data_IF_512595759190
#
_entry.id   IF_512595759190
#
_cell.length_a   1.000
_cell.length_b   1.000
_cell.length_c   1.000
_cell.angle_alpha   90.00
_cell.angle_beta   90.00
_cell.angle_gamma   90.00
#
_symmetry.space_group_name_H-M   'P 1'
#
loop_
_entity.id
_entity.type
_entity.pdbx_description
1 polymer ?
#
# COMPACT_ATOMS: atom_id res chain seq x y z
N UNK A 1 5.51 13.38 8.89
CA UNK A 1 6.68 14.50 9.86
C UNK A 1 7.39 15.86 9.26
N UNK A 2 6.03 16.67 8.57
CA UNK A 2 5.76 18.14 8.22
C UNK A 2 5.40 19.08 8.93
N UNK A 3 4.74 18.69 9.97
CA UNK A 3 4.05 19.62 10.94
C UNK A 3 4.69 20.49 12.14
N UNK A 4 5.98 19.91 12.15
CA UNK A 4 6.92 20.49 13.52
C UNK A 4 8.13 21.25 12.07
N UNK A 5 8.48 21.85 11.46
CA UNK A 5 8.85 22.82 10.66
C UNK A 5 8.11 23.85 10.24
N UNK A 6 6.90 23.81 10.03
CA UNK A 6 5.27 23.90 9.98
C UNK A 6 5.13 24.79 11.51
N UNK A 7 5.04 24.61 12.07
CA UNK A 7 4.76 25.38 13.56
C UNK A 7 6.13 25.84 13.96
N UNK A 8 7.32 25.92 13.48
CA UNK A 8 8.49 26.66 13.98
C UNK A 8 8.39 28.24 13.45
N UNK A 9 7.72 28.73 11.86
CA UNK A 9 7.38 29.93 11.61
C UNK A 9 5.87 30.37 12.32
N UNK A 10 4.87 29.68 12.64
CA UNK A 10 4.37 30.46 13.06
C UNK A 10 4.30 30.63 14.75
N UNK A 11 5.11 29.49 15.29
CA UNK A 11 5.32 29.52 17.06
C UNK A 11 6.59 30.96 17.38
N UNK A 12 7.71 30.89 16.40
CA UNK A 12 8.88 31.45 16.57
C UNK A 12 8.77 33.30 16.68
N UNK A 13 7.57 33.96 15.82
CA UNK A 13 7.37 34.96 15.71
C UNK A 13 6.48 35.40 17.30
N UNK A 14 5.91 34.86 18.23
CA UNK A 14 5.36 35.23 19.10
C UNK A 14 6.78 35.12 20.11
N UNK A 15 7.53 35.08 19.99
CA UNK A 15 8.95 34.99 21.17
C UNK A 15 9.93 35.93 20.43
N UNK A 16 9.81 36.16 19.29
CA UNK A 16 10.80 37.30 18.39
C UNK A 16 10.70 37.69 17.60
N UNK A 17 10.81 39.48 17.41
CA UNK A 17 10.33 39.91 16.20
C UNK A 17 11.25 40.00 15.08
N UNK A 18 10.34 39.04 14.16
CA UNK A 18 10.89 38.63 13.11
C UNK A 18 10.36 39.74 11.64
N UNK A 19 11.31 39.88 10.28
CA UNK A 19 10.72 40.58 9.61
C UNK A 19 10.45 39.63 8.90
N UNK A 20 8.97 40.27 8.12
CA UNK A 20 8.10 39.45 7.29
C UNK A 20 8.26 39.04 6.32
N UNK A 21 9.49 39.66 5.23
CA UNK A 21 10.20 38.58 4.39
C UNK A 21 11.39 37.81 4.72
N UNK A 22 11.29 37.80 5.64
CA UNK A 22 11.99 36.20 6.57
C UNK A 22 11.34 34.99 5.91
N UNK A 23 10.11 35.35 6.84
CA UNK A 23 8.85 34.45 7.02
C UNK A 23 8.35 34.02 5.98
N UNK A 24 8.07 35.23 4.63
CA UNK A 24 7.89 34.52 3.35
C UNK A 24 8.64 33.75 2.89
N UNK A 25 9.74 34.17 2.80
CA UNK A 25 10.86 33.36 2.11
C UNK A 25 11.14 32.13 3.04
N UNK A 26 11.18 31.89 3.96
CA UNK A 26 10.89 29.99 4.51
C UNK A 26 9.80 29.77 4.51
N UNK A 27 8.58 30.31 4.50
CA UNK A 27 7.24 29.19 4.16
C UNK A 27 7.50 29.56 2.73
N UNK A 28 8.14 29.88 1.76
CA UNK A 28 8.35 29.35 0.31
C UNK A 28 9.30 28.26 0.41
N UNK A 29 10.09 28.45 0.94
CA UNK A 29 11.82 27.66 0.96
C UNK A 29 10.63 26.05 1.11
N UNK A 30 9.80 26.44 2.39
CA UNK A 30 9.06 24.98 3.05
C UNK A 30 8.04 24.39 1.64
N UNK A 31 7.18 25.41 1.15
CA UNK A 31 6.68 25.00 -0.30
C UNK A 31 7.63 24.09 -1.32
N UNK A 32 8.50 25.06 -1.73
CA UNK A 32 9.52 23.98 -2.39
C UNK A 32 9.70 23.03 -2.04
N UNK A 33 10.49 22.71 -0.78
CA UNK A 33 10.37 21.41 -0.43
C UNK A 33 9.50 20.09 -0.16
N UNK A 34 8.67 20.62 0.21
CA UNK A 34 7.22 19.97 0.57
C UNK A 34 6.63 18.72 -1.30
N UNK A 35 6.89 20.24 -2.32
CA UNK A 35 5.93 19.70 -3.51
C UNK A 35 7.49 19.00 -3.87
N UNK A 36 8.46 19.41 -3.98
CA UNK A 36 9.62 18.39 -4.43
C UNK A 36 9.85 17.05 -3.61
N UNK A 37 9.78 17.07 -2.61
CA UNK A 37 9.84 15.92 -1.55
C UNK A 37 8.45 14.92 -1.32
N UNK A 38 8.01 15.54 -1.57
CA UNK A 38 6.47 15.03 -0.73
C UNK A 38 5.65 14.36 -2.02
N UNK A 39 5.55 15.85 -2.88
CA UNK A 39 4.12 15.88 -3.82
C UNK A 39 4.49 15.17 -5.06
N UNK A 40 5.17 16.08 -5.67
CA UNK A 40 6.23 15.46 -6.91
C UNK A 40 6.62 13.95 -7.08
N UNK A 41 6.95 13.84 -5.91
CA UNK A 41 7.57 11.69 -5.84
C UNK A 41 6.25 10.86 -5.98
N UNK A 42 5.32 11.17 -5.03
CA UNK A 42 4.26 10.96 -4.97
C UNK A 42 3.43 10.24 -6.29
N UNK A 43 3.36 11.80 -6.79
CA UNK A 43 2.33 11.80 -8.56
C UNK A 43 3.17 11.09 -9.36
N UNK A 44 4.55 11.52 -9.24
CA UNK A 44 5.38 10.76 -10.57
C UNK A 44 6.04 9.13 -10.52
N UNK A 45 6.13 9.04 -9.27
CA UNK A 45 6.97 7.04 -9.16
C UNK A 45 5.57 6.56 -9.19
N UNK A 46 5.06 5.31 -9.61
CA UNK A 46 4.52 4.23 -9.00
C UNK A 46 5.44 3.02 -9.02
N UNK A 47 5.86 3.28 -7.60
CA UNK A 47 6.41 2.39 -6.83
C UNK A 47 5.93 1.02 -7.10
N UNK A 48 4.99 0.45 -7.24
CA UNK A 48 3.60 -0.31 -7.27
C UNK A 48 3.33 -1.05 -8.52
N UNK A 49 2.39 -0.09 -9.62
CA UNK A 49 2.15 -0.38 -10.45
C UNK A 49 0.70 -0.54 -9.57
N UNK A 50 -0.33 -0.29 -8.96
CA UNK A 50 -1.09 -0.52 -8.74
C UNK A 50 -2.91 -0.29 -9.53
N UNK A 51 -2.28 0.44 -10.70
CA UNK A 51 -3.18 0.07 -11.89
C UNK A 51 -3.51 -1.16 -12.48
N UNK A 52 -1.98 -1.87 -12.99
CA UNK A 52 -1.87 -3.13 -13.65
C UNK A 52 -2.69 -4.12 -12.53
N UNK A 53 -2.42 -3.99 -11.39
CA UNK A 53 -2.80 -5.07 -10.61
C UNK A 53 -4.46 -5.03 -10.51
N UNK A 54 -5.39 -3.84 -10.41
CA UNK A 54 -6.52 -3.69 -10.57
C UNK A 54 -7.33 -3.95 -11.73
N UNK A 55 -6.77 -3.86 -12.99
CA UNK A 55 -6.39 -4.31 -13.86
C UNK A 55 -7.16 -5.67 -13.47
N UNK A 56 -5.97 -6.86 -13.06
CA UNK A 56 -6.22 -8.07 -13.00
C UNK A 56 -7.25 -8.70 -11.98
N UNK A 57 -7.43 -7.71 -10.65
CA UNK A 57 -8.61 -7.99 -9.77
C UNK A 57 -9.88 -7.61 -10.57
N UNK A 58 -10.06 -6.88 -11.39
CA UNK A 58 -11.19 -6.84 -12.45
C UNK A 58 -11.57 -7.81 -12.83
N UNK A 59 -10.45 -7.95 -13.74
CA UNK A 59 -10.73 -9.21 -15.02
C UNK A 59 -10.74 -11.03 -14.29
N UNK A 60 -11.07 -10.49 -13.19
CA UNK A 60 -11.02 -12.09 -12.10
C UNK A 60 -12.52 -11.70 -10.93
N UNK A 61 -13.49 -11.36 -11.10
CA UNK A 61 -14.38 -10.93 -9.94
C UNK A 61 -15.19 -12.64 -9.02
N UNK A 62 -14.43 -12.82 -9.80
CA UNK A 62 -14.73 -14.89 -8.98
C UNK A 62 -13.51 -15.14 -7.66
N UNK A 63 -12.43 -14.21 -8.13
CA UNK A 63 -11.28 -14.55 -7.35
C UNK A 63 -11.07 -13.55 -6.09
N UNK A 64 -10.63 -14.25 -5.04
CA UNK A 64 -9.75 -13.50 -3.77
C UNK A 64 -8.22 -13.15 -4.27
N UNK A 65 -8.43 -12.52 -3.43
CA UNK A 65 -7.24 -11.35 -3.83
C UNK A 65 -6.62 -11.34 -2.26
N UNK A 66 -5.27 -12.12 -1.79
CA UNK A 66 -5.09 -11.52 -0.21
C UNK A 66 -3.80 -10.35 -0.57
N UNK A 67 -3.92 -9.36 -0.44
CA UNK A 67 -2.99 -8.41 -0.77
C UNK A 67 -1.67 -8.16 0.38
N UNK A 68 -0.82 -7.04 -0.26
CA UNK A 68 0.17 -7.19 0.79
C UNK A 68 -0.11 -5.34 1.45
N UNK A 69 -0.34 -4.71 0.61
CA UNK A 69 -1.31 -3.44 0.82
C UNK A 69 -2.61 -3.22 0.32
N UNK A 70 -3.78 -3.87 0.97
CA UNK A 70 -4.83 -4.00 1.03
C UNK A 70 -5.51 -2.51 1.04
N UNK A 71 -4.86 -2.08 2.02
CA UNK A 71 -5.74 -0.20 2.19
C UNK A 71 -5.42 0.49 0.85
N UNK A 72 -4.25 0.38 0.38
CA UNK A 72 -4.05 1.54 -0.64
C UNK A 72 -4.42 0.79 -1.93
N UNK A 73 -4.98 -0.41 -2.01
CA UNK A 73 -5.65 -1.43 -3.58
C UNK A 73 -7.21 -0.68 -3.35
N UNK A 74 -7.58 -1.39 -2.05
CA UNK A 74 -9.09 -0.74 -2.26
C UNK A 74 -9.61 0.63 -2.01
N UNK A 75 -9.12 1.20 -2.04
CA UNK A 75 -8.63 2.83 -1.95
C UNK A 75 -8.89 3.31 -3.51
N UNK A 76 -7.72 2.99 -4.37
CA UNK A 76 -7.94 3.37 -5.52
C UNK A 76 -8.84 2.37 -6.31
N UNK A 77 -9.38 1.15 -6.38
CA UNK A 77 -10.39 0.20 -6.86
C UNK A 77 -11.50 0.75 -6.54
N UNK A 78 -12.15 2.22 -5.44
CA UNK A 78 -13.21 2.36 -5.18
C UNK A 78 -12.99 3.60 -6.38
N UNK A 79 -11.88 4.12 -6.55
CA UNK A 79 -11.88 5.56 -6.85
C UNK A 79 -11.87 5.36 -8.27
N UNK A 80 -11.32 4.23 -9.12
CA UNK A 80 -11.35 3.91 -10.46
C UNK A 80 -12.70 2.85 -10.86
N UNK A 81 -13.41 2.63 -9.99
CA UNK A 81 -14.33 1.45 -10.60
C UNK A 81 -15.62 1.99 -10.01
N UNK A 82 -15.56 2.08 -8.74
CA UNK A 82 -16.52 3.04 -8.00
C UNK A 82 -17.92 2.20 -7.32
N UNK A 83 -16.48 0.99 -6.81
CA UNK A 83 -18.06 -0.12 -6.07
C UNK A 83 -17.44 -0.38 -4.96
N UNK A 84 -18.08 -0.59 -3.61
CA UNK A 84 -17.81 -1.14 -2.29
C UNK A 84 -17.21 -2.60 -2.37
N UNK A 85 -17.21 -3.71 -3.14
CA UNK A 85 -17.29 -4.79 -3.19
C UNK A 85 -15.99 -5.18 -2.72
N UNK A 86 -15.36 -5.28 -1.82
CA UNK A 86 -13.94 -5.21 -0.95
C UNK A 86 -14.12 -6.64 -0.26
N UNK A 87 -15.29 -7.28 -0.09
CA UNK A 87 -15.00 -8.82 0.54
C UNK A 87 -14.03 -9.58 0.24
N UNK A 88 -13.57 -9.54 -0.95
CA UNK A 88 -12.88 -10.43 -2.01
C UNK A 88 -11.40 -9.95 -1.60
N UNK A 89 -11.14 -8.89 -0.77
CA UNK A 89 -9.70 -8.39 -0.92
C UNK A 89 -9.57 -8.26 0.25
N UNK A 90 -8.61 -9.23 0.46
CA UNK A 90 -7.91 -9.66 2.12
C UNK A 90 -6.83 -8.95 2.37
N UNK A 91 -6.69 -8.59 3.95
CA UNK A 91 -5.46 -8.51 3.95
C UNK A 91 -4.46 -9.01 4.51
N UNK A 92 -3.41 -9.23 3.91
CA UNK A 92 -2.11 -10.65 4.56
C UNK A 92 -2.24 -10.35 5.83
N UNK A 93 -2.47 -9.22 6.87
CA UNK A 93 -2.12 -9.33 8.30
C UNK A 93 -3.48 -10.01 8.42
N UNK A 94 -4.66 -10.18 8.46
CA UNK A 94 -5.65 -10.73 8.73
C UNK A 94 -5.76 -11.63 8.74
N UNK A 95 -5.43 -13.03 10.25
CA UNK A 95 -5.42 -14.08 9.82
C UNK A 95 -6.79 -14.97 10.21
N UNK A 96 -7.75 -14.03 10.53
CA UNK A 96 -8.99 -14.28 10.84
C UNK A 96 -9.77 -14.60 9.71
N UNK A 97 -9.74 -13.90 9.27
CA UNK A 97 -9.92 -13.86 7.07
C UNK A 97 -9.29 -15.09 6.68
N UNK A 98 -7.79 -15.04 6.46
CA UNK A 98 -7.10 -16.19 5.61
C UNK A 98 -7.54 -17.46 6.31
N UNK A 99 -7.96 -17.51 8.07
CA UNK A 99 -8.13 -18.88 8.01
C UNK A 99 -9.88 -19.42 8.35
N UNK A 100 -10.50 -18.63 7.24
CA UNK A 100 -12.04 -18.65 6.84
C UNK A 100 -12.30 -19.40 5.78
N UNK A 101 -10.87 -18.21 4.72
CA UNK A 101 -10.55 -18.89 3.36
C UNK A 101 -9.96 -20.17 3.84
N UNK A 102 -9.11 -20.48 4.16
CA UNK A 102 -8.60 -21.92 4.32
C UNK A 102 -10.38 -22.99 4.21
N UNK A 103 -10.92 -22.79 4.85
CA UNK A 103 -11.97 -23.62 4.72
C UNK A 103 -13.09 -24.21 4.21
N UNK A 104 -13.03 -22.91 3.03
CA UNK A 104 -13.70 -22.69 1.90
C UNK A 104 -12.69 -23.31 0.43
N UNK A 105 -13.04 -24.14 -0.32
CA UNK A 105 -12.52 -24.28 -1.69
C UNK A 105 -12.58 -23.26 -3.01
N UNK A 106 -11.81 -21.95 -2.73
CA UNK A 106 -11.65 -20.72 -3.46
C UNK A 106 -10.41 -20.53 -4.35
N UNK A 107 -10.42 -20.37 -5.41
CA UNK A 107 -8.86 -19.53 -5.81
C UNK A 107 -8.93 -18.59 -5.13
N UNK A 108 -7.06 -18.63 -4.97
CA UNK A 108 -7.45 -17.47 -4.21
C UNK A 108 -5.93 -17.08 -5.01
N UNK A 109 -5.44 -15.29 -5.50
CA UNK A 109 -4.54 -14.80 -5.95
C UNK A 109 -3.63 -14.05 -4.91
N UNK A 110 -2.82 -13.47 -4.76
CA UNK A 110 -1.75 -12.75 -4.27
C UNK A 110 -1.04 -12.39 -4.64
N UNK A 111 0.05 -10.86 -4.21
CA UNK A 111 0.92 -10.05 -4.81
C UNK A 111 1.67 -10.38 -3.39
N UNK A 112 1.80 -10.95 -2.23
CA UNK A 112 2.37 -11.28 -0.89
C UNK A 112 3.76 -11.32 -1.75
N UNK A 113 3.94 -12.60 -2.25
CA UNK A 113 5.39 -13.41 -2.02
C UNK A 113 6.07 -12.75 -3.10
N UNK A 114 5.74 -11.49 -3.93
CA UNK A 114 7.11 -11.67 -4.86
C UNK A 114 7.29 -9.46 -4.55
N UNK A 115 6.04 -8.90 -4.15
CA UNK A 115 5.89 -7.48 -4.07
C UNK A 115 7.39 -7.02 -3.52
N UNK A 116 7.53 -6.13 -3.81
CA UNK A 116 8.86 -5.11 -3.17
C UNK A 116 7.84 -3.57 -2.60
N UNK A 117 8.08 -3.63 -1.64
CA UNK A 117 7.30 -2.15 -0.95
C UNK A 117 8.55 -1.34 -0.17
N UNK A 118 8.10 -0.03 -0.09
CA UNK A 118 8.97 0.97 0.88
C UNK A 118 8.58 0.58 1.78
N UNK A 119 10.29 0.56 2.85
CA UNK A 119 10.33 0.59 3.89
C UNK A 119 9.58 1.13 4.72
N UNK A 120 8.00 0.77 5.55
CA UNK A 120 7.44 1.26 6.52
C UNK A 120 7.89 0.90 7.53
N UNK A 121 7.68 1.75 8.75
CA UNK A 121 7.60 1.56 10.22
C UNK A 121 6.55 0.16 10.51
N UNK A 122 5.33 0.57 10.15
CA UNK A 122 4.31 -0.76 10.18
C UNK A 122 4.38 -2.42 9.58
N UNK A 123 5.81 -2.71 8.95
CA UNK A 123 6.15 -3.30 8.47
C UNK A 123 7.18 -4.35 9.75
N UNK A 124 7.30 -3.58 10.61
CA UNK A 124 8.55 -3.81 11.64
C UNK A 124 7.67 -4.64 12.57
N UNK A 125 6.51 -3.70 13.30
CA UNK A 125 5.58 -4.23 14.17
C UNK A 125 4.97 -5.71 13.49
N UNK A 126 4.57 -5.72 12.55
CA UNK A 126 3.33 -6.55 12.02
C UNK A 126 4.34 -7.23 10.71
N UNK A 127 5.61 -8.02 10.61
CA UNK A 127 5.72 -8.99 9.68
C UNK A 127 4.97 -9.83 9.18
N UNK A 128 4.87 -9.68 7.81
CA UNK A 128 3.95 -10.38 6.64
C UNK A 128 3.93 -11.94 7.13
N UNK A 129 2.99 -12.72 7.62
CA UNK A 129 3.05 -14.00 7.99
C UNK A 129 2.81 -15.15 6.61
N UNK A 130 3.91 -14.98 5.65
CA UNK A 130 3.77 -15.67 4.43
C UNK A 130 3.59 -17.56 4.15
N UNK A 131 3.71 -17.55 5.63
CA UNK A 131 4.33 -19.29 6.15
C UNK A 131 2.84 -20.43 5.86
N UNK A 132 1.84 -19.17 5.29
CA UNK A 132 0.31 -20.40 5.35
C UNK A 132 0.01 -20.19 3.76
N UNK A 133 0.58 -19.22 2.98
CA UNK A 133 0.64 -19.34 1.19
C UNK A 133 1.61 -20.49 0.83
N UNK A 134 0.96 -21.28 0.29
CA UNK A 134 1.80 -21.94 -0.91
C UNK A 134 1.42 -21.70 -2.37
N UNK A 135 2.72 -21.37 -2.91
CA UNK A 135 2.60 -21.52 -4.43
C UNK A 135 2.12 -22.24 -5.22
N UNK A 136 1.67 -22.29 -6.35
CA UNK A 136 1.12 -22.91 -7.38
C UNK A 136 1.54 -22.61 -8.46
N UNK A 137 1.46 -21.61 -9.20
CA UNK A 137 1.76 -21.14 -10.09
C UNK A 137 1.85 -18.96 -10.59
N UNK A 138 2.55 -18.37 -11.09
CA UNK A 138 2.49 -17.44 -11.50
C UNK A 138 1.35 -17.27 -12.49
N UNK A 139 0.23 -15.77 -12.37
CA UNK A 139 -0.84 -15.55 -13.15
C UNK A 139 -0.38 -14.25 -14.04
N UNK A 140 0.13 -13.64 -13.75
CA UNK A 140 0.42 -11.86 -13.87
C UNK A 140 1.98 -11.79 -13.50
N UNK A 141 2.68 -10.99 -14.47
CA UNK A 141 3.72 -10.47 -14.21
C UNK A 141 3.41 -8.32 -14.12
N UNK A 142 3.98 -7.72 -13.11
CA UNK A 142 3.59 -6.50 -12.79
C UNK A 142 4.75 -5.70 -12.89
N UNK A 143 5.71 -5.00 -13.82
CA UNK A 143 6.48 -4.26 -13.68
C UNK A 143 6.12 -3.14 -13.02
N UNK A 144 7.03 -2.67 -11.73
CA UNK A 144 7.16 -1.59 -10.70
C UNK A 144 8.52 -0.56 -10.52
N UNK A 145 8.25 0.34 -10.36
CA UNK A 145 9.83 1.17 -10.02
C UNK A 145 10.49 0.86 -8.95
N UNK A 146 9.82 -0.22 -8.45
CA UNK A 146 10.54 -0.82 -6.81
C UNK A 146 11.06 -2.19 -7.51
N UNK A 147 10.77 -2.74 -8.99
CA UNK A 147 11.35 -4.03 -9.61
C UNK A 147 9.61 -4.64 -9.81
N UNK A 148 10.21 -5.65 -10.86
CA UNK A 148 9.09 -6.60 -11.09
C UNK A 148 8.82 -7.49 -10.02
N UNK A 149 7.27 -7.86 -9.60
CA UNK A 149 6.33 -8.76 -8.92
C UNK A 149 5.42 -9.76 -9.63
N UNK A 150 4.85 -10.41 -9.50
CA UNK A 150 4.01 -11.45 -9.42
C UNK A 150 2.88 -11.27 -8.66
N UNK A 151 1.79 -11.22 -9.61
CA UNK A 151 0.74 -12.39 -9.25
C UNK A 151 0.23 -13.52 -8.86
N UNK A 152 0.57 -14.61 -8.13
CA UNK A 152 0.35 -15.43 -7.80
C UNK A 152 -0.65 -16.44 -7.58
N UNK A 153 -1.22 -17.70 -8.03
CA UNK A 153 -1.77 -18.83 -7.15
C UNK A 153 -1.74 -19.08 -6.21
N UNK A 154 -1.94 -19.02 -5.03
CA UNK A 154 -1.89 -20.44 -3.76
C UNK A 154 -2.82 -20.69 -3.39
N UNK A 155 -2.25 -21.89 -2.29
CA UNK A 155 -3.47 -22.41 -1.61
C UNK A 155 -2.80 -21.91 0.10
N UNK A 156 -3.86 -22.39 0.59
CA UNK A 156 -3.50 -22.11 2.22
C UNK A 156 -3.27 -23.34 2.26
N UNK A 157 -2.00 -23.28 3.73
CA UNK A 157 -1.80 -24.42 4.58
C UNK A 157 -3.28 -24.62 5.32
N UNK A 158 -3.52 -25.88 5.21
CA UNK A 158 -4.55 -26.57 6.44
C UNK A 158 -3.94 -26.80 7.29
N UNK A 159 -3.94 -25.41 8.44
CA UNK A 159 -3.88 -25.80 9.78
C UNK A 159 -4.71 -27.07 10.57
N UNK A 160 -4.01 -27.85 10.41
CA UNK A 160 -4.73 -29.08 11.28
C UNK A 160 -4.36 -28.65 12.71
N UNK A 161 -5.52 -28.24 13.20
CA UNK A 161 -5.21 -28.12 14.83
C UNK A 161 -6.07 -28.83 15.28
N UNK A 162 -5.50 -29.85 16.17
CA UNK A 162 -6.04 -30.09 16.91
C UNK A 162 -6.60 -29.42 18.01
#
# INVERSE_FOLDING_TARGET
>A
MVMLPFLIPIFVPVFIEFDLKAIKYLGFAMLIWNFFFAIFPNNCFDYQNNRALLTIIKDNPDKVFILKERNIVVNQYYYEIGTEEYDRLIDNQNKEAINKLSKEEKVIYTDVLTKHVPFNRANVTSPSDDNNLIFKRHISKIDSDLGEYFVDEVSLRKNILN
#
